data_IF_149975961987
#
_entry.id   IF_149975961987
#
_cell.length_a   1.000
_cell.length_b   1.000
_cell.length_c   1.000
_cell.angle_alpha   90.00
_cell.angle_beta   90.00
_cell.angle_gamma   90.00
#
_symmetry.space_group_name_H-M   'P 1'
#
loop_
_entity.id
_entity.type
_entity.pdbx_description
1 polymer ?
#
# COMPACT_ATOMS: atom_id res chain seq x y z
N UNK A 1 20.20 18.92 -8.64
CA UNK A 1 18.85 18.41 -7.70
C UNK A 1 17.65 17.92 -8.31
N UNK A 2 17.69 16.82 -8.20
CA UNK A 2 16.38 16.37 -9.07
C UNK A 2 15.06 16.90 -8.33
N UNK A 3 14.04 17.60 -8.58
CA UNK A 3 13.19 18.16 -8.07
C UNK A 3 11.74 17.31 -7.87
N UNK A 4 11.53 16.78 -6.32
CA UNK A 4 10.35 16.41 -6.09
C UNK A 4 8.76 16.40 -7.31
N UNK A 5 8.76 17.18 -7.44
CA UNK A 5 7.42 17.18 -8.51
C UNK A 5 8.44 16.95 -10.11
N UNK A 6 9.66 16.94 -10.29
CA UNK A 6 10.19 16.34 -11.51
C UNK A 6 9.97 14.94 -11.72
N UNK A 7 10.24 14.33 -10.50
CA UNK A 7 10.22 12.48 -10.50
C UNK A 7 9.19 12.50 -10.38
N UNK A 8 7.29 13.59 -9.85
CA UNK A 8 6.21 12.74 -9.51
C UNK A 8 5.97 13.04 -11.26
N UNK A 9 6.66 14.13 -11.87
CA UNK A 9 5.79 14.47 -13.35
C UNK A 9 6.19 12.97 -14.04
N UNK A 10 7.68 12.61 -14.24
CA UNK A 10 8.11 11.43 -14.59
C UNK A 10 7.08 10.25 -14.53
N UNK A 11 6.44 9.98 -13.18
CA UNK A 11 5.88 8.90 -13.02
C UNK A 11 4.75 9.15 -13.64
N UNK A 12 4.07 10.12 -13.97
CA UNK A 12 2.81 10.32 -14.40
C UNK A 12 2.69 10.18 -16.16
N UNK A 13 4.15 10.14 -16.68
CA UNK A 13 4.69 10.22 -17.74
C UNK A 13 4.86 8.76 -18.67
N UNK A 14 5.12 7.87 -17.40
CA UNK A 14 5.37 6.39 -18.01
C UNK A 14 3.97 5.64 -18.55
N UNK A 15 3.54 5.61 -19.84
CA UNK A 15 1.77 4.86 -20.24
C UNK A 15 2.44 3.90 -19.30
N UNK A 16 2.82 3.23 -18.16
CA UNK A 16 2.32 1.94 -17.96
C UNK A 16 2.38 2.68 -16.32
N UNK A 17 1.80 3.29 -15.70
CA UNK A 17 1.34 3.67 -14.38
C UNK A 17 0.35 3.80 -13.75
N UNK A 18 -0.19 3.25 -13.18
CA UNK A 18 -1.50 3.75 -12.30
C UNK A 18 -1.26 3.73 -10.77
N UNK A 19 -2.43 4.93 -10.56
CA UNK A 19 -2.51 5.08 -9.34
C UNK A 19 -3.63 4.16 -8.56
N UNK A 20 -3.28 3.61 -7.82
CA UNK A 20 -4.44 2.84 -6.91
C UNK A 20 -4.65 4.18 -5.88
N UNK A 21 -6.05 4.67 -5.92
CA UNK A 21 -5.88 5.59 -4.45
C UNK A 21 -6.50 4.68 -3.23
N UNK A 22 -5.83 5.29 -2.17
CA UNK A 22 -6.55 4.85 -0.67
C UNK A 22 -7.58 5.95 -0.38
N UNK A 23 -8.28 5.10 0.56
CA UNK A 23 -9.53 6.07 1.19
C UNK A 23 -9.08 6.92 2.25
N UNK A 24 -7.99 6.53 2.75
CA UNK A 24 -7.14 7.68 3.48
C UNK A 24 -5.71 7.54 2.96
N UNK A 25 -4.89 8.77 3.79
CA UNK A 25 -3.22 8.93 3.75
C UNK A 25 -2.69 7.93 4.70
N UNK A 26 -2.16 6.92 4.20
CA UNK A 26 -1.70 5.68 5.05
C UNK A 26 -0.42 6.15 6.24
N UNK A 27 -1.06 5.95 7.45
CA UNK A 27 0.17 6.15 8.68
C UNK A 27 1.78 5.63 8.06
N UNK A 28 2.66 5.99 9.14
CA UNK A 28 3.97 5.15 8.80
C UNK A 28 3.82 4.00 9.56
N UNK A 29 2.93 3.68 9.91
CA UNK A 29 2.90 2.32 10.20
C UNK A 29 2.25 1.47 9.58
N UNK A 30 0.95 1.95 8.53
CA UNK A 30 0.46 0.97 7.36
C UNK A 30 1.80 1.01 6.27
N UNK A 31 2.31 2.08 6.01
CA UNK A 31 3.16 2.14 5.38
C UNK A 31 4.18 1.07 5.13
N UNK A 32 5.19 1.21 6.13
CA UNK A 32 5.97 0.36 6.74
C UNK A 32 5.43 -1.67 6.37
N UNK A 33 4.57 -1.56 6.82
CA UNK A 33 3.50 -2.98 6.19
C UNK A 33 3.61 -3.54 4.58
N UNK A 34 2.96 -2.29 4.37
CA UNK A 34 3.36 -2.38 2.98
C UNK A 34 4.14 -2.45 2.10
N UNK A 35 5.49 -1.44 2.64
CA UNK A 35 6.42 -1.98 1.99
C UNK A 35 7.24 -3.18 2.40
N UNK A 36 6.79 -3.67 3.09
CA UNK A 36 7.09 -5.31 3.77
C UNK A 36 6.34 -6.27 2.72
N UNK A 37 5.25 -6.15 2.87
CA UNK A 37 4.78 -6.74 2.10
C UNK A 37 4.67 -6.91 0.40
N UNK A 38 4.83 -5.92 0.22
CA UNK A 38 5.45 -5.55 -1.52
C UNK A 38 7.01 -6.05 -1.86
N UNK A 39 7.55 -5.97 -0.67
CA UNK A 39 9.14 -6.58 -0.42
C UNK A 39 9.34 -8.24 -1.09
N UNK A 40 7.94 -8.93 -0.87
CA UNK A 40 7.66 -10.21 -1.21
C UNK A 40 7.17 -10.26 -2.72
N UNK A 41 7.14 -9.35 -3.20
CA UNK A 41 6.63 -9.69 -4.74
C UNK A 41 7.89 -9.58 -5.61
N UNK A 42 7.75 -10.54 -6.41
CA UNK A 42 8.72 -11.08 -7.17
C UNK A 42 8.87 -9.33 -8.59
N UNK A 43 9.04 -8.80 -8.50
CA UNK A 43 9.26 -7.71 -8.98
C UNK A 43 10.22 -7.98 -10.37
N UNK A 44 9.50 -7.62 -11.91
CA UNK A 44 11.06 -7.71 -12.79
C UNK A 44 11.80 -6.37 -13.34
N UNK A 45 12.67 -6.32 -13.82
CA UNK A 45 13.20 -5.30 -14.38
C UNK A 45 12.64 -4.14 -14.87
N UNK A 46 12.84 -3.12 -14.20
CA UNK A 46 12.13 -2.03 -14.64
C UNK A 46 10.53 -1.83 -13.81
N UNK A 47 10.04 -2.68 -13.00
CA UNK A 47 9.15 -2.24 -12.40
C UNK A 47 9.08 -2.02 -10.89
N UNK A 48 8.29 -1.13 -10.79
CA UNK A 48 8.09 -0.27 -9.05
C UNK A 48 7.45 -0.15 -8.35
N UNK A 49 7.25 -0.30 -7.16
CA UNK A 49 5.85 0.05 -6.89
C UNK A 49 6.25 1.01 -5.56
N UNK A 50 5.71 2.36 -5.10
CA UNK A 50 5.85 3.51 -4.45
C UNK A 50 4.49 3.52 -4.08
N UNK A 51 4.60 4.27 -2.83
CA UNK A 51 3.70 5.22 -1.88
C UNK A 51 3.48 6.33 -1.99
N UNK A 52 2.51 7.31 -2.85
CA UNK A 52 3.08 8.60 -3.44
C UNK A 52 1.30 8.98 -2.30
N UNK A 53 1.57 9.67 -1.33
CA UNK A 53 1.02 9.89 -0.67
C UNK A 53 -0.71 8.99 -0.22
N UNK A 54 -2.14 9.76 -0.79
CA UNK A 54 -2.90 8.95 -0.41
C UNK A 54 -3.20 7.85 -1.51
N UNK A 55 -1.74 7.36 -2.21
CA UNK A 55 -2.09 6.82 -3.38
C UNK A 55 -0.99 5.78 -3.68
N UNK A 56 -1.02 4.69 -4.26
CA UNK A 56 -0.23 4.01 -4.46
C UNK A 56 0.30 3.89 -6.22
N UNK A 57 1.35 4.01 -6.56
CA UNK A 57 2.21 4.26 -7.93
C UNK A 57 2.66 2.50 -7.84
N UNK A 58 2.00 2.68 -9.00
CA UNK A 58 2.36 1.17 -9.70
C UNK A 58 3.10 1.06 -10.89
N UNK A 59 4.41 0.96 -11.56
CA UNK A 59 5.26 1.07 -12.71
C UNK A 59 5.02 -0.39 -13.38
N UNK A 60 4.69 -0.87 -14.33
CA UNK A 60 4.99 -2.17 -14.96
C UNK A 60 4.97 -1.98 -16.32
N UNK A 61 6.89 -1.65 -16.80
CA UNK A 61 6.77 -1.64 -18.33
C UNK A 61 6.56 -2.69 -19.39
N UNK A 62 5.97 -4.02 -18.67
CA UNK A 62 6.10 -5.44 -19.25
C UNK A 62 4.73 -5.43 -19.52
N UNK A 63 3.62 -5.11 -19.49
CA UNK A 63 2.13 -5.46 -19.81
C UNK A 63 1.60 -6.52 -18.13
N UNK A 64 2.45 -6.61 -17.19
CA UNK A 64 1.93 -7.58 -16.40
C UNK A 64 1.38 -6.48 -15.22
N UNK A 65 1.05 -4.93 -15.47
CA UNK A 65 0.06 -4.46 -14.51
C UNK A 65 -0.73 -5.07 -13.70
N UNK A 66 -1.98 -5.85 -14.78
CA UNK A 66 -3.23 -6.03 -13.92
C UNK A 66 -2.89 -7.00 -12.77
N UNK A 67 -1.78 -8.51 -13.41
CA UNK A 67 -1.40 -9.12 -12.05
C UNK A 67 -0.95 -8.48 -10.89
N UNK A 68 -0.11 -7.45 -10.95
CA UNK A 68 0.94 -6.87 -9.94
C UNK A 68 0.00 -5.72 -9.36
N UNK A 69 -1.27 -5.46 -9.96
CA UNK A 69 -1.94 -4.56 -9.07
C UNK A 69 -3.10 -5.62 -8.45
N UNK A 70 -3.11 -6.65 -8.81
CA UNK A 70 -4.02 -7.78 -8.12
C UNK A 70 -3.51 -8.17 -7.02
N UNK A 71 -1.75 -8.58 -7.20
CA UNK A 71 -0.86 -8.19 -5.65
C UNK A 71 -0.85 -7.47 -4.84
N UNK A 72 -0.50 -6.56 -5.66
CA UNK A 72 -0.75 -5.06 -4.70
C UNK A 72 -1.85 -5.02 -3.83
N UNK A 73 -2.97 -4.97 -4.49
CA UNK A 73 -4.41 -5.05 -3.39
C UNK A 73 -4.63 -6.09 -2.56
N UNK A 74 -4.24 -7.47 -3.13
CA UNK A 74 -4.18 -8.45 -2.03
C UNK A 74 -3.33 -7.95 -1.06
N UNK A 75 -2.28 -7.24 -1.14
CA UNK A 75 -1.26 -6.97 0.42
C UNK A 75 -2.32 -5.69 1.29
N UNK A 76 -2.52 -5.26 0.44
CA UNK A 76 -4.11 -3.58 1.31
C UNK A 76 -5.14 -4.86 1.62
N UNK A 77 -5.38 -5.79 0.68
CA UNK A 77 -6.51 -6.57 1.65
C UNK A 77 -6.11 -6.69 3.00
N UNK A 78 -4.80 -7.57 3.18
CA UNK A 78 -4.18 -8.49 4.30
C UNK A 78 -4.01 -7.50 5.19
N UNK A 79 -3.45 -5.96 4.97
CA UNK A 79 -3.14 -4.95 6.21
C UNK A 79 -4.08 -4.51 6.58
N UNK A 80 -5.35 -4.69 6.14
CA UNK A 80 -6.58 -3.99 6.55
C UNK A 80 -7.23 -4.40 7.19
N UNK A 81 -7.01 -6.31 7.02
CA UNK A 81 -7.69 -7.13 7.89
C UNK A 81 -6.62 -7.54 8.81
N UNK A 82 -5.64 -7.14 8.93
CA UNK A 82 -4.61 -7.10 10.17
C UNK A 82 -4.92 -6.01 10.94
N UNK A 83 -5.31 -5.15 10.87
CA UNK A 83 -5.30 -3.54 11.67
C UNK A 83 -6.95 -3.98 12.02
N UNK A 84 -7.85 -4.31 11.13
CA UNK A 84 -9.21 -4.20 11.71
C UNK A 84 -9.60 -5.86 12.54
N UNK A 85 -8.29 -6.87 12.70
CA UNK A 85 -8.51 -8.02 13.65
C UNK A 85 -7.60 -7.16 14.73
N UNK A 86 -6.44 -6.64 14.85
CA UNK A 86 -6.15 -5.89 15.64
C UNK A 86 -7.27 -4.74 16.65
N UNK A 87 -8.02 -4.04 15.28
CA UNK A 87 -8.63 -3.27 16.22
C UNK A 87 -9.96 -4.00 16.95
N UNK A 88 -10.47 -5.14 16.10
CA UNK A 88 -11.52 -5.98 17.03
C UNK A 88 -10.91 -6.28 18.41
N UNK A 89 -9.67 -6.79 18.24
CA UNK A 89 -8.90 -7.60 19.21
C UNK A 89 -9.02 -6.48 20.54
N UNK A 90 -8.20 -5.13 20.27
CA UNK A 90 -8.73 -3.73 21.04
C UNK A 90 -9.52 -3.63 22.28
N UNK A 91 -11.16 -3.90 21.00
CA UNK A 91 -11.95 -4.06 21.50
C UNK A 91 -13.17 -4.69 22.22
N UNK A 92 -12.61 -5.79 22.15
CA UNK A 92 -12.81 -6.77 22.97
C UNK A 92 -12.22 -6.87 24.21
N UNK A 93 -11.30 -6.89 24.08
CA UNK A 93 -10.24 -6.47 25.70
C UNK A 93 -10.40 -4.76 26.67
N UNK A 94 -10.97 -3.61 25.49
CA UNK A 94 -11.62 -2.90 26.86
C UNK A 94 -12.97 -3.25 27.44
N UNK A 95 -13.76 -4.48 26.42
CA UNK A 95 -15.09 -4.96 26.94
C UNK A 95 -14.72 -5.68 28.17
N UNK A 96 -14.09 -6.46 28.03
CA UNK A 96 -13.57 -7.27 29.76
C UNK A 96 -13.49 -6.60 30.47
N UNK A 97 -12.56 -5.65 30.05
CA UNK A 97 -11.77 -4.87 31.62
C UNK A 97 -13.17 -3.63 32.39
N UNK A 98 -14.11 -3.07 31.33
CA UNK A 98 -15.20 -2.75 32.09
C UNK A 98 -16.37 -3.50 32.26
N UNK A 99 -16.30 -4.57 32.00
CA UNK A 99 -17.54 -5.88 32.76
C UNK A 99 -17.09 -6.37 34.08
N UNK A 100 -15.91 -5.95 34.53
CA UNK A 100 -14.78 -7.01 35.78
C UNK A 100 -15.49 -5.95 36.92
N UNK A 101 -15.70 -4.67 36.56
CA UNK A 101 -16.85 -3.40 37.72
C UNK A 101 -17.94 -3.37 38.21
#
# INVERSE_FOLDING_TARGET
MDDLFTQTRRAFLIPDTVLLPLTEAPGETWTQYFQKGIAGLALQEGEKIAVTGPAIAIVSPGGRFAELSAQVKAVIDQINAAIDAANEKKLRTIQVTYNAY
#
